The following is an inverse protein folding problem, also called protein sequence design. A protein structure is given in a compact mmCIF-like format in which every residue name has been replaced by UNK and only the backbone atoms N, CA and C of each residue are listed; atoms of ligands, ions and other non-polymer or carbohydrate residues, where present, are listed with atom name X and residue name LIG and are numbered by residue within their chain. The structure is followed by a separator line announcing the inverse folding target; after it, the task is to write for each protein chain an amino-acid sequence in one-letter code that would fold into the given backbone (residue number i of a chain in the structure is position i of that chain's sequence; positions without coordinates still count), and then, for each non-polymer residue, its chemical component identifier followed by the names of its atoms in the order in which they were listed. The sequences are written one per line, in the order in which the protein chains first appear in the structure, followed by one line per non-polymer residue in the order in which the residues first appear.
data_IF_247239014100
#
_entry.id   IF_247239014100
#
_cell.length_a   1.000
_cell.length_b   1.000
_cell.length_c   1.000
_cell.angle_alpha   90.00
_cell.angle_beta   90.00
_cell.angle_gamma   90.00
#
_symmetry.space_group_name_H-M   'P 1'
#
loop_
_entity.id
_entity.type
_entity.pdbx_description
1 polymer ?
#
# COMPACT_ATOMS: atom_id res chain seq x y z
N UNK A 1 -5.50 -6.16 14.24
CA UNK A 1 -6.34 -4.98 14.88
C UNK A 1 -6.88 -3.81 13.68
N UNK A 2 -8.17 -3.59 14.06
CA UNK A 2 -8.91 -2.85 13.43
C UNK A 2 -8.02 -1.17 13.73
N UNK A 3 -8.36 -0.55 12.36
CA UNK A 3 -8.17 1.18 12.80
C UNK A 3 -9.06 1.85 13.12
N UNK A 4 -10.09 1.13 13.18
CA UNK A 4 -11.30 1.86 13.80
C UNK A 4 -11.32 1.63 15.55
N UNK A 5 -10.50 1.14 15.93
CA UNK A 5 -10.33 1.05 17.45
C UNK A 5 -9.82 2.49 18.09
N UNK A 6 -10.75 2.50 19.88
CA UNK A 6 -10.64 3.66 20.24
C UNK A 6 -8.82 4.25 20.48
N UNK A 7 -8.02 2.48 20.21
CA UNK A 7 -6.56 3.07 20.65
C UNK A 7 -5.68 3.01 19.18
N UNK A 8 -6.40 3.54 17.98
CA UNK A 8 -5.60 3.64 16.55
C UNK A 8 -5.05 5.07 16.80
N UNK A 9 -3.88 4.60 16.03
CA UNK A 9 -2.86 5.79 16.00
C UNK A 9 -3.70 6.90 15.04
N UNK A 10 -4.63 6.26 13.66
CA UNK A 10 -5.12 7.25 13.35
C UNK A 10 -6.61 7.84 13.57
N UNK A 11 -6.99 8.23 15.15
CA UNK A 11 -7.79 8.64 15.41
C UNK A 11 -8.29 10.23 14.56
N UNK A 12 -7.50 10.90 14.53
CA UNK A 12 -7.94 12.10 13.84
C UNK A 12 -8.39 12.12 12.62
N UNK A 13 -8.57 11.10 11.35
CA UNK A 13 -9.57 10.60 10.77
C UNK A 13 -10.55 10.13 10.63
N UNK A 14 -10.74 9.33 12.21
CA UNK A 14 -12.21 8.80 12.89
C UNK A 14 -13.45 9.78 12.90
N UNK A 15 -15.18 9.77 11.91
CA UNK A 15 -15.95 10.23 12.11
C UNK A 15 -16.31 10.39 13.66
N UNK A 16 -15.92 9.77 14.16
CA UNK A 16 -16.24 9.77 16.00
C UNK A 16 -14.62 10.28 16.96
N UNK A 17 -14.19 10.80 16.02
CA UNK A 17 -12.72 11.11 16.45
C UNK A 17 -12.53 12.74 17.01
N UNK A 18 -11.53 13.31 16.97
CA UNK A 18 -11.44 14.80 17.72
C UNK A 18 -11.68 15.84 16.66
N UNK A 19 -11.53 15.49 15.48
CA UNK A 19 -12.07 16.49 14.11
C UNK A 19 -13.09 15.83 13.48
N UNK A 20 -13.89 15.18 14.02
CA UNK A 20 -14.99 14.55 13.42
C UNK A 20 -15.91 15.88 12.46
N UNK A 21 -15.97 15.39 10.93
CA UNK A 21 -16.65 16.62 10.53
C UNK A 21 -18.15 16.26 10.74
N UNK A 22 -18.69 17.06 11.07
CA UNK A 22 -20.85 17.74 10.72
C UNK A 22 -21.02 18.83 9.85
N UNK A 23 -22.38 18.38 9.16
CA UNK A 23 -23.15 19.17 8.51
C UNK A 23 -22.49 20.62 8.64
N UNK A 24 -21.78 21.12 9.69
CA UNK A 24 -21.43 22.87 9.78
C UNK A 24 -19.96 22.78 10.20
N UNK A 25 -19.28 23.53 10.03
CA UNK A 25 -17.65 23.92 10.03
C UNK A 25 -17.70 23.50 11.72
N UNK A 26 -16.45 23.27 12.36
CA UNK A 26 -15.93 23.69 13.70
C UNK A 26 -15.85 25.19 13.87
N UNK A 27 -16.62 26.29 13.43
CA UNK A 27 -16.86 27.46 13.76
C UNK A 27 -17.84 27.75 14.43
N UNK A 28 -18.51 27.25 14.73
CA UNK A 28 -19.63 27.31 16.08
C UNK A 28 -18.88 27.84 17.31
N UNK A 29 -19.17 29.39 17.74
CA UNK A 29 -18.68 29.97 18.12
C UNK A 29 -19.06 29.48 19.86
N UNK A 30 -17.62 29.97 20.92
CA UNK A 30 -17.19 29.31 22.04
C UNK A 30 -18.84 28.63 23.25
N UNK A 31 -19.97 29.16 22.95
CA UNK A 31 -20.88 28.57 23.50
C UNK A 31 -22.29 28.05 22.76
N UNK A 32 -21.96 27.85 21.43
CA UNK A 32 -23.09 26.94 21.08
C UNK A 32 -23.17 25.65 21.15
N UNK A 33 -24.50 25.47 21.19
CA UNK A 33 -25.21 23.94 21.18
C UNK A 33 -24.30 23.02 21.02
N UNK A 34 -24.24 23.11 19.13
CA UNK A 34 -23.46 22.14 18.57
C UNK A 34 -22.11 21.97 19.41
N UNK A 35 -21.44 22.84 19.53
CA UNK A 35 -19.97 22.65 20.03
C UNK A 35 -19.89 22.40 21.34
N UNK A 36 -20.86 22.43 22.26
CA UNK A 36 -20.82 21.57 23.82
C UNK A 36 -21.34 19.97 23.53
N UNK A 37 -22.10 19.80 22.26
CA UNK A 37 -22.25 18.84 22.34
C UNK A 37 -21.39 17.82 21.79
N UNK A 38 -20.22 18.73 21.01
CA UNK A 38 -19.12 17.90 19.98
C UNK A 38 -18.03 17.63 21.36
N UNK A 39 -17.55 18.67 22.73
CA UNK A 39 -17.09 18.66 23.32
C UNK A 39 -17.59 17.28 24.32
N UNK A 40 -18.73 17.21 24.43
CA UNK A 40 -19.62 15.62 24.92
C UNK A 40 -19.14 15.16 24.69
N UNK A 41 -19.32 14.72 23.06
CA UNK A 41 -19.06 12.82 22.79
C UNK A 41 -17.59 13.13 22.65
N UNK A 42 -16.75 14.30 22.32
CA UNK A 42 -14.91 14.02 23.01
C UNK A 42 -15.30 13.25 24.58
N UNK A 43 -15.73 13.89 25.32
CA UNK A 43 -15.08 13.61 26.43
C UNK A 43 -15.70 12.28 26.82
N UNK A 44 -16.39 11.66 25.87
CA UNK A 44 -16.93 10.14 26.35
C UNK A 44 -15.62 8.95 26.35
N UNK A 45 -14.62 9.74 25.67
CA UNK A 45 -12.98 9.34 25.66
C UNK A 45 -11.96 10.25 26.16
N UNK A 46 -11.34 10.31 26.98
CA UNK A 46 -10.20 11.08 27.98
C UNK A 46 -9.38 11.32 26.95
N UNK A 47 -8.81 10.20 26.53
CA UNK A 47 -7.68 10.00 25.38
C UNK A 47 -8.02 11.53 24.41
N UNK A 48 -9.72 11.30 23.48
CA UNK A 48 -9.64 11.81 22.56
C UNK A 48 -9.67 13.68 22.74
N UNK A 49 -9.78 14.05 24.05
CA UNK A 49 -9.72 15.29 24.31
C UNK A 49 -8.25 15.59 24.25
N UNK A 50 -7.27 14.81 24.79
CA UNK A 50 -5.79 15.12 25.34
C UNK A 50 -5.36 15.27 23.74
N UNK A 51 -5.85 14.36 23.21
CA UNK A 51 -5.56 14.49 21.31
C UNK A 51 -5.71 15.87 20.73
N UNK A 52 -6.91 16.00 20.80
CA UNK A 52 -7.70 17.28 20.46
C UNK A 52 -7.26 18.24 20.75
N UNK A 53 -6.72 18.72 21.92
CA UNK A 53 -5.78 19.61 22.41
C UNK A 53 -4.56 19.64 21.86
N UNK A 54 -3.54 18.71 21.69
CA UNK A 54 -2.34 18.88 21.34
C UNK A 54 -2.51 18.76 18.94
N UNK A 55 -3.50 18.30 18.56
CA UNK A 55 -3.69 18.44 17.34
C UNK A 55 -4.00 20.11 17.18
N UNK A 56 -4.69 20.71 17.86
CA UNK A 56 -5.43 21.78 18.11
C UNK A 56 -4.33 22.76 17.79
N UNK A 57 -3.18 22.60 19.16
CA UNK A 57 -2.53 23.85 19.27
C UNK A 57 -1.37 23.66 18.36
N UNK A 58 -1.17 22.11 17.49
CA UNK A 58 -0.09 22.29 16.47
C UNK A 58 -1.00 23.06 15.12
N UNK A 59 -1.86 22.71 14.89
CA UNK A 59 -2.36 23.68 14.24
C UNK A 59 -2.01 24.93 13.82
N UNK A 60 -2.51 25.52 15.31
CA UNK A 60 -2.59 26.97 15.48
C UNK A 60 -1.32 27.26 14.94
N UNK A 61 -0.30 26.86 15.63
CA UNK A 61 1.62 26.72 15.16
C UNK A 61 1.43 27.00 13.94
N UNK A 62 1.33 25.69 12.62
CA UNK A 62 1.27 25.30 11.90
C UNK A 62 0.35 27.02 11.01
N UNK A 63 -0.52 27.14 11.15
CA UNK A 63 -1.42 27.99 11.00
C UNK A 63 -0.83 30.03 11.31
N UNK A 64 -0.08 29.87 12.31
CA UNK A 64 0.68 30.95 13.09
C UNK A 64 -0.66 31.59 13.63
N UNK A 65 -1.47 31.40 13.88
CA UNK A 65 -3.11 31.63 14.52
C UNK A 65 -2.84 31.27 16.35
N UNK A 66 -3.41 32.28 16.89
CA UNK A 66 -3.71 31.78 18.52
C UNK A 66 -5.14 31.18 18.70
N UNK A 67 -6.20 31.29 18.12
CA UNK A 67 -7.68 31.46 17.98
C UNK A 67 -8.77 30.81 16.96
N UNK A 68 -9.43 30.11 16.99
CA UNK A 68 -10.57 29.76 15.80
C UNK A 68 -11.27 31.14 15.26
N UNK A 69 -11.22 32.04 15.45
CA UNK A 69 -11.52 33.64 14.81
C UNK A 69 -10.60 34.16 13.56
N UNK A 70 -9.42 34.16 13.91
CA UNK A 70 -8.35 34.43 13.24
C UNK A 70 -8.20 33.34 12.25
N UNK A 71 -8.41 31.63 12.30
CA UNK A 71 -8.88 30.87 10.65
C UNK A 71 -9.78 31.66 9.62
N UNK A 72 -10.74 32.53 10.63
CA UNK A 72 -11.78 32.84 9.57
C UNK A 72 -11.24 34.27 8.80
N UNK A 73 -10.39 34.80 9.55
CA UNK A 73 -9.73 36.07 8.59
C UNK A 73 -8.79 35.18 7.66
N UNK A 74 -7.92 34.29 7.71
CA UNK A 74 -7.11 33.50 6.77
C UNK A 74 -7.69 32.93 5.49
N UNK A 75 -9.37 32.70 6.11
CA UNK A 75 -10.14 32.15 4.85
C UNK A 75 -10.49 33.13 3.95
N UNK A 76 -10.74 34.41 4.54
CA UNK A 76 -11.01 35.56 3.82
C UNK A 76 -9.81 36.34 2.95
N UNK A 77 -8.48 36.41 3.55
CA UNK A 77 -7.68 36.88 2.84
C UNK A 77 -6.65 36.52 2.36
N UNK A 78 -6.44 36.58 1.00
CA UNK A 78 -5.41 35.66 0.01
C UNK A 78 -4.11 35.85 0.25
N UNK A 79 -3.83 37.26 0.47
CA UNK A 79 -2.16 37.52 0.78
C UNK A 79 -2.07 37.05 2.22
N UNK A 80 -2.59 36.81 3.44
CA UNK A 80 -2.44 36.30 4.54
C UNK A 80 -1.91 34.74 4.15
N UNK A 81 -2.77 34.68 3.70
CA UNK A 81 -2.99 32.88 3.21
C UNK A 81 -1.15 32.61 2.31
N UNK A 82 -1.01 32.85 1.66
CA UNK A 82 -0.25 33.45 0.87
C UNK A 82 0.95 32.57 1.44
N UNK A 83 1.39 34.05 2.49
CA UNK A 83 2.50 34.43 3.80
C UNK A 83 2.26 33.03 4.17
N UNK A 84 1.57 32.98 4.70
CA UNK A 84 1.39 31.58 6.04
C UNK A 84 1.45 30.04 5.15
N UNK A 85 1.08 29.95 4.14
CA UNK A 85 2.09 28.65 3.35
C UNK A 85 3.16 29.10 3.02
N UNK A 86 4.12 29.90 2.36
CA UNK A 86 5.63 30.24 2.67
C UNK A 86 5.97 29.77 3.90
N UNK A 87 5.49 30.43 4.80
CA UNK A 87 6.17 29.71 6.16
C UNK A 87 5.81 28.18 6.34
N UNK A 88 4.53 27.98 6.46
CA UNK A 88 4.10 26.40 6.74
C UNK A 88 5.15 25.52 6.27
N UNK A 89 5.46 26.13 4.87
CA UNK A 89 5.98 25.18 3.63
C UNK A 89 7.52 25.06 4.02
N UNK A 90 8.76 25.64 4.69
CA UNK A 90 9.24 26.55 5.48
C UNK A 90 9.68 24.74 6.62
N UNK A 91 8.48 25.13 7.64
CA UNK A 91 8.51 24.54 8.37
C UNK A 91 7.98 22.93 8.24
N UNK A 92 7.48 22.55 7.31
CA UNK A 92 7.58 21.16 6.65
C UNK A 92 8.49 20.58 6.36
N UNK A 93 9.42 21.52 5.39
CA UNK A 93 10.77 21.44 4.86
C UNK A 93 11.78 20.90 6.11
N UNK A 94 11.55 21.85 7.08
CA UNK A 94 12.18 20.94 8.47
C UNK A 94 12.18 19.93 9.11
N UNK A 95 10.59 20.05 9.17
CA UNK A 95 10.12 18.74 9.62
C UNK A 95 10.36 17.22 9.05
N UNK A 96 10.46 17.21 7.71
CA UNK A 96 10.57 15.89 6.99
C UNK A 96 12.05 16.27 6.33
N UNK A 97 13.24 17.06 6.95
CA UNK A 97 14.71 17.18 6.45
C UNK A 97 14.68 17.62 4.97
N UNK A 98 13.74 18.13 4.43
CA UNK A 98 14.01 18.91 2.70
C UNK A 98 14.81 19.94 2.87
N UNK A 99 16.02 19.22 1.96
CA UNK A 99 17.10 20.04 1.49
C UNK A 99 16.85 21.16 0.79
N UNK A 100 16.76 22.25 0.38
CA UNK A 100 16.94 23.09 -0.82
C UNK A 100 15.71 24.82 -0.35
N UNK A 101 15.83 25.40 -1.60
CA UNK A 101 14.66 26.66 -1.81
C UNK A 101 13.50 26.23 -1.52
N UNK A 102 12.92 27.44 -1.20
CA UNK A 102 11.37 26.99 -0.92
C UNK A 102 10.54 26.36 -2.32
N UNK A 103 10.54 26.46 -3.14
CA UNK A 103 10.34 25.43 -4.61
C UNK A 103 10.73 24.26 -4.73
N UNK A 104 11.93 23.99 -4.03
CA UNK A 104 12.01 22.20 -4.07
C UNK A 104 11.96 21.70 -3.22
N UNK A 105 11.10 22.52 -1.97
CA UNK A 105 9.88 22.04 -0.35
C UNK A 105 8.90 22.17 -0.71
N UNK A 106 8.24 23.04 -1.73
CA UNK A 106 6.91 23.12 -2.32
C UNK A 106 6.73 21.61 -3.39
N UNK A 107 7.71 21.52 -4.12
CA UNK A 107 7.42 20.93 -5.39
C UNK A 107 7.52 19.11 -4.44
N UNK A 108 8.06 18.80 -3.37
CA UNK A 108 8.15 17.54 -2.69
C UNK A 108 6.74 17.62 -2.03
N UNK A 109 6.45 18.77 -1.70
CA UNK A 109 5.13 18.48 -0.69
C UNK A 109 4.13 18.50 -1.55
N UNK A 110 4.30 18.97 -2.82
CA UNK A 110 3.09 18.51 -3.89
C UNK A 110 3.02 17.07 -4.71
N UNK A 111 4.20 16.88 -4.71
CA UNK A 111 4.77 15.17 -4.54
C UNK A 111 3.98 14.75 -3.43
N UNK A 112 3.51 14.53 -2.21
CA UNK A 112 3.23 13.88 -1.20
C UNK A 112 2.07 14.48 -1.24
N UNK A 113 1.61 15.46 -1.89
CA UNK A 113 0.01 15.29 -2.28
C UNK A 113 -0.31 14.16 -3.36
N UNK A 114 0.24 14.79 -4.35
CA UNK A 114 0.24 13.51 -5.54
C UNK A 114 -0.09 11.81 -5.15
N UNK A 115 0.99 11.90 -4.23
CA UNK A 115 1.00 10.30 -3.04
C UNK A 115 -0.23 10.43 -2.82
N UNK A 116 -1.01 11.11 -1.77
CA UNK A 116 -2.26 11.00 -1.14
C UNK A 116 -3.55 10.08 -2.15
N UNK A 117 -3.82 11.60 -3.59
CA UNK A 117 -4.69 10.90 -4.37
C UNK A 117 -4.38 9.75 -5.08
N UNK A 118 -2.89 9.22 -5.13
CA UNK A 118 -3.04 7.73 -5.75
C UNK A 118 -2.81 6.90 -5.02
N UNK A 119 -3.30 7.11 -3.33
CA UNK A 119 -3.55 5.88 -3.02
C UNK A 119 -5.33 5.52 -2.92
N UNK A 120 -6.33 6.88 -3.02
CA UNK A 120 -7.68 6.81 -3.41
C UNK A 120 -7.99 6.36 -4.87
N UNK A 121 -7.07 6.80 -5.99
CA UNK A 121 -6.96 6.19 -6.89
C UNK A 121 -6.89 4.56 -7.27
N UNK A 122 -5.75 4.50 -6.25
CA UNK A 122 -5.22 3.02 -5.97
C UNK A 122 -6.24 1.61 -5.97
N UNK A 123 -7.07 2.94 -4.76
CA UNK A 123 -8.61 1.93 -3.82
C UNK A 123 -9.47 1.35 -4.74
N UNK A 124 -9.83 3.08 -5.65
CA UNK A 124 -10.94 3.04 -6.40
C UNK A 124 -10.88 1.81 -8.17
N UNK A 125 -9.34 2.16 -8.53
CA UNK A 125 -9.24 1.49 -9.45
C UNK A 125 -8.65 -0.33 -9.60
N UNK A 126 -8.14 -0.78 -8.33
CA UNK A 126 -8.06 -2.03 -8.19
C UNK A 126 -9.25 -2.45 -7.22
N UNK A 127 -9.75 -1.98 -6.50
CA UNK A 127 -10.41 -2.92 -5.14
C UNK A 127 -12.01 -2.06 -5.01
N UNK A 128 -12.51 -1.23 -5.86
CA UNK A 128 -13.61 -0.59 -5.43
C UNK A 128 -14.24 -0.08 -6.79
N UNK A 129 -13.66 -0.40 -8.08
CA UNK A 129 -14.36 -0.08 -9.55
C UNK A 129 -15.18 0.04 -9.99
N UNK A 130 -16.72 -0.71 -9.61
CA UNK A 130 -17.89 -0.71 -9.46
C UNK A 130 -18.80 0.60 -8.44
N UNK A 131 -18.01 0.73 -7.88
CA UNK A 131 -18.77 1.58 -6.69
C UNK A 131 -17.37 3.00 -6.82
N UNK A 132 -16.90 2.85 -7.97
CA UNK A 132 -16.61 4.46 -8.06
C UNK A 132 -17.31 5.91 -7.95
N UNK A 133 -18.43 6.14 -8.24
CA UNK A 133 -19.38 7.15 -8.52
C UNK A 133 -19.40 7.09 -7.17
N UNK A 134 -19.42 6.28 -5.68
CA UNK A 134 -19.93 6.88 -4.06
C UNK A 134 -18.62 7.58 -3.57
N UNK A 135 -17.21 7.21 -4.49
CA UNK A 135 -16.52 7.49 -3.43
C UNK A 135 -15.24 8.12 -4.69
N UNK A 136 -15.83 9.06 -5.37
CA UNK A 136 -15.38 10.20 -6.17
C UNK A 136 -14.85 11.26 -5.93
N UNK A 137 -13.85 11.78 -6.32
CA UNK A 137 -12.89 12.77 -5.26
C UNK A 137 -13.38 13.70 -5.71
N UNK A 138 -13.94 14.84 -4.73
CA UNK A 138 -14.46 16.25 -5.02
C UNK A 138 -12.70 17.25 -5.47
N UNK A 139 -13.46 17.70 -7.27
CA UNK A 139 -12.45 18.28 -8.00
C UNK A 139 -11.41 19.46 -7.32
N UNK A 140 -11.99 19.63 -6.16
CA UNK A 140 -11.39 21.24 -5.61
C UNK A 140 -10.27 20.88 -4.80
N UNK A 141 -10.56 19.43 -3.60
CA UNK A 141 -9.60 18.49 -2.92
C UNK A 141 -8.65 18.06 -3.65
N UNK A 142 -8.90 17.16 -5.18
CA UNK A 142 -8.36 16.70 -5.93
C UNK A 142 -7.09 17.84 -6.33
N UNK A 143 -7.76 18.97 -6.93
CA UNK A 143 -6.39 20.32 -7.67
C UNK A 143 -5.52 20.87 -6.10
N UNK A 144 -6.41 20.44 -4.75
CA UNK A 144 -5.42 21.89 -3.92
C UNK A 144 -4.38 21.04 -3.50
N UNK A 145 -3.06 21.23 -3.33
CA UNK A 145 -1.87 20.20 -2.80
C UNK A 145 -1.22 21.15 -1.79
N UNK A 146 -1.75 22.58 -1.51
CA UNK A 146 -0.99 23.27 -0.28
C UNK A 146 -2.03 23.19 1.03
N UNK A 147 -0.91 22.36 1.38
CA UNK A 147 -1.75 21.79 3.33
C UNK A 147 -2.02 22.94 3.91
N UNK A 148 -1.81 24.34 4.02
CA UNK A 148 -2.68 25.56 4.78
C UNK A 148 -3.99 25.49 4.18
N UNK A 149 -4.13 25.40 2.94
CA UNK A 149 -5.08 25.54 2.10
C UNK A 149 -6.15 24.24 2.50
N UNK A 150 -5.89 23.21 2.40
CA UNK A 150 -6.39 21.61 3.04
C UNK A 150 -7.05 22.05 4.01
N UNK A 151 -6.34 22.24 4.75
CA UNK A 151 -6.38 22.62 6.39
C UNK A 151 -7.12 23.82 6.61
N UNK A 152 -7.51 24.60 5.94
CA UNK A 152 -8.42 26.11 6.07
C UNK A 152 -9.86 25.33 5.52
N UNK A 153 -9.95 24.27 4.57
CA UNK A 153 -10.97 23.86 3.73
C UNK A 153 -11.95 23.37 5.02
N UNK A 154 -11.57 22.65 5.89
CA UNK A 154 -12.20 21.88 7.09
C UNK A 154 -12.79 22.87 8.08
N UNK A 155 -12.56 24.14 8.17
CA UNK A 155 -12.84 25.36 8.81
C UNK A 155 -13.90 26.14 8.24
N UNK A 156 -14.18 25.73 7.33
CA UNK A 156 -15.15 26.39 5.99
C UNK A 156 -16.50 26.47 5.32
N UNK A 157 -17.33 26.96 6.11
CA UNK A 157 -18.68 26.55 5.56
C UNK A 157 -19.34 27.08 4.43
N UNK A 158 -18.00 27.28 3.47
CA UNK A 158 -18.59 27.14 2.06
C UNK A 158 -18.42 25.64 1.06
N UNK A 159 -17.75 24.67 2.26
CA UNK A 159 -17.38 23.45 1.88
C UNK A 159 -18.47 22.11 2.43
N UNK A 160 -18.72 21.49 1.19
CA UNK A 160 -19.92 20.15 1.72
C UNK A 160 -19.28 19.70 2.92
N UNK A 161 -19.74 18.70 3.38
CA UNK A 161 -19.01 17.90 4.49
C UNK A 161 -17.73 16.78 4.00
N UNK A 162 -18.33 16.58 2.54
CA UNK A 162 -18.05 15.32 2.01
C UNK A 162 -16.49 16.02 1.70
N UNK A 163 -16.12 17.48 1.25
CA UNK A 163 -14.95 17.81 0.49
C UNK A 163 -14.00 18.41 2.19
N UNK A 164 -14.63 18.86 3.23
CA UNK A 164 -14.31 18.87 4.32
C UNK A 164 -13.20 17.48 4.94
N UNK A 165 -14.12 16.71 4.34
CA UNK A 165 -13.59 15.48 5.32
C UNK A 165 -12.42 14.71 4.04
N UNK A 166 -12.65 14.87 2.72
CA UNK A 166 -11.87 15.04 2.03
C UNK A 166 -10.25 15.35 2.28
N UNK A 167 -10.39 16.79 2.33
CA UNK A 167 -9.02 17.87 3.19
C UNK A 167 -8.56 17.22 3.96
N UNK A 168 -9.32 16.71 4.87
CA UNK A 168 -8.88 16.57 6.41
C UNK A 168 -7.83 15.36 5.98
N UNK A 169 -8.45 13.90 4.98
CA UNK A 169 -8.04 12.84 4.69
C UNK A 169 -6.52 12.78 3.68
N UNK A 170 -6.86 13.95 3.12
CA UNK A 170 -5.42 14.23 2.13
C UNK A 170 -4.35 14.77 3.03
N UNK A 171 -4.36 15.45 3.79
CA UNK A 171 -3.12 16.00 4.65
C UNK A 171 -2.90 14.70 5.71
N UNK A 172 -3.43 13.91 6.36
CA UNK A 172 -3.11 12.48 6.78
C UNK A 172 -2.33 11.90 5.84
N UNK A 173 -2.71 11.54 4.17
CA UNK A 173 -2.32 10.94 3.65
C UNK A 173 -0.84 11.49 2.96
N UNK A 174 -0.68 12.60 3.28
CA UNK A 174 0.26 13.99 2.67
C UNK A 174 1.08 13.32 3.84
N UNK A 175 0.96 13.37 5.20
CA UNK A 175 2.05 13.00 6.42
C UNK A 175 2.72 11.99 6.70
N UNK A 176 1.91 10.66 5.67
CA UNK A 176 2.80 9.47 5.87
C UNK A 176 3.64 9.68 4.80
N UNK A 177 3.06 10.25 3.60
CA UNK A 177 3.66 10.21 2.38
C UNK A 177 4.57 10.71 2.45
N UNK A 178 4.89 12.04 3.24
CA UNK A 178 6.39 12.66 3.36
C UNK A 178 7.15 11.81 4.71
N UNK A 179 6.84 11.02 5.46
CA UNK A 179 7.63 10.31 6.78
C UNK A 179 7.94 9.09 5.64
N UNK A 180 7.81 8.83 4.38
CA UNK A 180 8.06 7.53 3.88
C UNK A 180 9.43 8.00 3.30
N UNK A 181 9.02 9.42 2.11
CA UNK A 181 9.79 9.82 1.55
C UNK A 181 11.36 10.22 2.23
N UNK A 182 10.83 10.70 3.32
CA UNK A 182 12.11 11.36 4.77
C UNK A 182 13.02 9.34 4.78
N UNK A 183 12.61 8.55 5.20
CA UNK A 183 13.07 7.12 5.45
C UNK A 183 13.26 6.51 4.26
N UNK A 184 12.97 6.83 3.25
CA UNK A 184 13.48 6.44 2.01
C UNK A 184 14.93 6.56 1.51
N UNK A 185 15.17 8.44 1.64
CA UNK A 185 16.14 9.30 1.39
C UNK A 185 17.18 8.84 2.51
N UNK A 186 16.60 8.68 3.99
CA UNK A 186 17.52 8.31 4.87
C UNK A 186 18.37 6.60 5.01
N UNK A 187 17.44 5.76 4.20
CA UNK A 187 17.95 4.35 4.19
C UNK A 187 18.81 4.20 2.73
N UNK A 188 18.42 5.50 1.79
CA UNK A 188 19.18 5.82 0.48
C UNK A 188 18.68 4.11 -0.17
N UNK A 189 17.35 3.59 0.05
CA UNK A 189 17.12 2.27 -0.69
C UNK A 189 16.72 2.50 -2.56
N UNK A 190 17.14 3.84 -3.65
CA UNK A 190 16.86 3.50 -4.50
C UNK A 190 18.96 3.09 -5.08
N UNK A 191 20.00 3.60 -4.25
CA UNK A 191 21.17 2.94 -4.79
C UNK A 191 21.29 1.42 -4.66
N UNK A 192 20.65 1.31 -2.78
CA UNK A 192 20.70 0.25 -2.68
C UNK A 192 19.48 -1.19 -3.75
N UNK A 193 19.07 -0.54 -3.92
CA UNK A 193 17.80 -1.41 -5.33
C UNK A 193 18.83 -1.29 -6.50
N UNK A 194 19.27 -0.65 -6.87
CA UNK A 194 20.16 -0.68 -8.19
C UNK A 194 21.63 -1.48 -7.83
N UNK A 195 21.93 -1.54 -7.15
CA UNK A 195 22.81 -2.09 -6.47
C UNK A 195 22.76 -4.02 -6.18
N UNK A 196 21.36 -4.45 -5.65
CA UNK A 196 20.65 -5.60 -5.79
C UNK A 196 20.72 -6.24 -7.43
N UNK A 197 19.78 -5.52 -8.23
CA UNK A 197 19.92 -5.70 -9.63
C UNK A 197 21.01 -6.01 -10.52
N UNK A 198 22.35 -4.89 -9.92
CA UNK A 198 23.68 -5.23 -10.20
C UNK A 198 24.52 -6.48 -10.03
N UNK A 199 23.85 -7.24 -8.78
CA UNK A 199 24.53 -8.08 -7.94
C UNK A 199 23.69 -9.70 -8.60
N UNK A 200 22.26 -9.58 -9.18
CA UNK A 200 21.34 -10.76 -9.51
C UNK A 200 21.86 -10.17 -11.28
N UNK A 201 22.23 -9.39 -11.70
CA UNK A 201 22.53 -9.71 -13.05
C UNK A 201 24.44 -10.14 -13.23
N UNK A 202 24.96 -9.79 -12.50
CA UNK A 202 26.21 -9.98 -12.36
C UNK A 202 26.53 -11.50 -11.76
N UNK A 203 26.06 -12.14 -11.21
CA UNK A 203 26.01 -13.44 -10.16
C UNK A 203 25.07 -14.54 -10.25
N UNK A 204 24.11 -14.06 -10.33
CA UNK A 204 22.89 -14.86 -9.79
C UNK A 204 22.46 -15.28 -11.56
N UNK A 205 21.99 -14.67 -12.45
CA UNK A 205 21.17 -14.91 -13.70
C UNK A 205 22.07 -15.86 -14.76
N UNK A 206 21.97 -16.28 -15.55
CA UNK A 206 22.55 -17.37 -16.29
C UNK A 206 22.97 -16.12 -17.91
N UNK A 207 24.15 -15.80 -17.76
CA UNK A 207 24.78 -14.83 -18.88
C UNK A 207 24.27 -15.40 -20.70
N UNK A 208 23.90 -16.31 -20.61
CA UNK A 208 23.13 -16.72 -22.07
C UNK A 208 21.69 -16.05 -22.98
N UNK A 209 20.97 -15.48 -21.98
CA UNK A 209 20.17 -14.26 -22.01
C UNK A 209 20.77 -12.93 -21.81
N UNK A 210 20.66 -12.08 -22.92
CA UNK A 210 20.69 -10.59 -22.44
C UNK A 210 19.85 -9.95 -21.57
N UNK A 211 20.70 -8.82 -20.77
CA UNK A 211 19.81 -7.97 -19.82
C UNK A 211 18.67 -7.58 -20.98
N UNK A 212 17.06 -7.54 -20.16
CA UNK A 212 16.02 -7.59 -21.13
C UNK A 212 15.45 -8.62 -21.14
N UNK A 213 15.84 -9.54 -21.71
CA UNK A 213 15.38 -10.80 -22.85
C UNK A 213 15.01 -11.78 -21.88
N UNK A 214 13.98 -12.32 -22.34
CA UNK A 214 12.76 -13.03 -21.42
C UNK A 214 12.41 -14.58 -22.33
N UNK A 215 12.27 -15.33 -22.12
CA UNK A 215 11.69 -16.80 -22.55
C UNK A 215 10.24 -16.72 -22.12
N UNK A 216 9.59 -16.67 -23.21
CA UNK A 216 8.10 -17.04 -23.13
C UNK A 216 7.86 -18.41 -22.87
N UNK A 217 7.06 -18.80 -21.72
CA UNK A 217 6.57 -19.99 -22.03
C UNK A 217 4.81 -19.70 -21.33
N UNK A 218 4.12 -20.73 -21.88
CA UNK A 218 2.80 -20.47 -20.91
C UNK A 218 1.85 -21.91 -20.56
N UNK A 219 1.72 -21.45 -18.88
CA UNK A 219 1.20 -22.64 -18.01
C UNK A 219 -0.45 -22.68 -18.52
N UNK A 220 -0.74 -24.03 -19.01
CA UNK A 220 -2.01 -24.57 -19.49
C UNK A 220 -2.45 -25.41 -18.36
N UNK A 221 -2.96 -24.74 -17.49
CA UNK A 221 -4.14 -25.43 -16.15
C UNK A 221 -4.95 -25.95 -16.16
N UNK A 222 -5.31 -26.74 -15.39
CA UNK A 222 -6.71 -27.32 -15.29
C UNK A 222 -7.23 -27.01 -13.25
N UNK A 223 -8.34 -26.93 -13.51
CA UNK A 223 -9.04 -25.71 -11.98
C UNK A 223 -9.80 -27.42 -11.37
N UNK A 224 -9.97 -27.09 -10.34
CA UNK A 224 -11.21 -27.98 -9.27
C UNK A 224 -12.10 -27.09 -9.24
N UNK A 225 -13.59 -27.62 -9.88
CA UNK A 225 -14.93 -26.85 -10.15
C UNK A 225 -15.00 -26.18 -8.77
N UNK A 226 -15.19 -26.73 -7.56
CA UNK A 226 -15.22 -25.79 -6.22
C UNK A 226 -14.63 -24.79 -5.91
N UNK A 227 -13.35 -24.77 -6.03
CA UNK A 227 -12.58 -23.73 -5.96
C UNK A 227 -11.86 -23.44 -6.63
N UNK A 228 -11.32 -23.24 -7.59
CA UNK A 228 -10.63 -23.26 -8.70
C UNK A 228 -9.40 -23.38 -8.18
N UNK A 229 -8.87 -24.69 -7.73
CA UNK A 229 -7.47 -24.78 -7.17
C UNK A 229 -7.08 -25.45 -8.23
N UNK A 230 -5.82 -25.32 -8.85
CA UNK A 230 -5.13 -25.88 -9.80
C UNK A 230 -4.47 -27.55 -9.46
N UNK A 231 -5.34 -28.29 -10.49
CA UNK A 231 -5.08 -29.20 -9.86
C UNK A 231 -4.09 -29.94 -11.10
N UNK A 232 -3.72 -29.53 -12.35
CA UNK A 232 -2.71 -30.06 -13.24
C UNK A 232 -2.37 -28.69 -13.92
N UNK A 233 -0.79 -28.99 -14.29
CA UNK A 233 0.05 -27.65 -14.81
C UNK A 233 0.56 -28.81 -16.05
N UNK A 234 0.64 -27.80 -17.01
CA UNK A 234 1.83 -28.66 -18.48
C UNK A 234 2.41 -26.82 -18.43
N UNK A 235 4.05 -26.77 -19.32
CA UNK A 235 4.38 -25.77 -19.66
C UNK A 235 4.73 -25.92 -20.97
N UNK A 236 4.15 -25.01 -21.54
CA UNK A 236 3.99 -24.79 -23.27
C UNK A 236 5.12 -23.59 -23.62
N UNK A 237 5.87 -24.22 -24.97
CA UNK A 237 5.86 -22.97 -25.61
C UNK A 237 4.82 -22.14 -26.23
N UNK A 238 5.61 -21.28 -26.92
CA UNK A 238 4.30 -20.11 -27.86
C UNK A 238 3.95 -20.89 -29.25
N UNK A 239 4.34 -22.25 -29.69
CA UNK A 239 3.80 -23.03 -30.53
C UNK A 239 2.70 -23.59 -30.41
N UNK A 240 3.37 -24.69 -29.01
CA UNK A 240 2.25 -25.58 -28.39
C UNK A 240 1.22 -24.55 -27.92
N UNK A 241 1.36 -23.89 -27.31
CA UNK A 241 0.14 -22.46 -26.65
C UNK A 241 -1.03 -21.98 -27.80
N UNK A 242 -0.46 -22.03 -29.02
CA UNK A 242 -1.38 -21.26 -30.14
C UNK A 242 -2.35 -22.50 -30.52
N UNK A 243 -2.24 -23.65 -30.18
CA UNK A 243 -3.12 -24.89 -30.69
C UNK A 243 -4.04 -25.13 -29.63
N UNK A 244 -3.90 -24.41 -28.06
CA UNK A 244 -4.63 -24.44 -27.33
C UNK A 244 -5.79 -23.68 -27.19
N UNK A 245 -7.21 -24.26 -27.04
CA UNK A 245 -8.30 -23.25 -26.67
C UNK A 245 -8.59 -23.61 -25.56
N UNK A 246 -8.41 -22.84 -24.13
CA UNK A 246 -8.61 -23.18 -22.91
C UNK A 246 -10.14 -23.27 -22.59
N UNK A 247 -10.91 -24.39 -22.06
CA UNK A 247 -12.20 -24.40 -22.06
C UNK A 247 -12.41 -24.34 -20.38
N UNK A 248 -14.09 -24.37 -20.55
CA UNK A 248 -14.64 -24.49 -18.39
C UNK A 248 -13.55 -24.90 -17.83
N UNK A 249 -13.00 -23.85 -16.76
CA UNK A 249 -11.65 -24.67 -15.67
C UNK A 249 -10.18 -25.24 -16.34
N UNK A 250 -10.20 -24.37 -17.39
CA UNK A 250 -8.85 -24.96 -17.46
C UNK A 250 -8.31 -23.27 -18.09
N UNK A 251 -7.45 -22.63 -17.51
CA UNK A 251 -6.41 -21.41 -17.95
C UNK A 251 -5.21 -21.07 -19.04
N UNK A 252 -4.89 -20.70 -19.55
CA UNK A 252 -3.25 -20.58 -20.23
C UNK A 252 -2.86 -18.90 -19.88
N UNK A 253 -1.84 -19.07 -19.08
CA UNK A 253 -1.07 -18.12 -18.28
C UNK A 253 0.09 -17.97 -19.05
N UNK A 254 0.56 -16.96 -19.68
CA UNK A 254 1.96 -16.55 -19.64
C UNK A 254 2.87 -16.20 -19.00
N UNK A 255 3.61 -16.63 -18.79
CA UNK A 255 4.57 -16.40 -18.01
C UNK A 255 6.69 -16.08 -18.93
N UNK A 256 7.05 -14.87 -18.38
CA UNK A 256 8.15 -14.79 -18.97
C UNK A 256 9.64 -15.20 -18.46
N UNK A 257 10.29 -16.07 -18.18
CA UNK A 257 10.78 -16.65 -18.18
C UNK A 257 12.45 -16.31 -18.07
N UNK A 258 13.77 -16.40 -17.16
CA UNK A 258 14.67 -16.12 -17.11
C UNK A 258 15.25 -17.55 -16.69
N UNK A 259 16.62 -17.57 -17.23
CA UNK A 259 17.34 -19.09 -16.03
C UNK A 259 18.44 -18.61 -15.34
N UNK A 260 18.95 -19.60 -14.44
CA UNK A 260 20.34 -19.80 -13.40
C UNK A 260 20.90 -20.59 -13.73
N UNK A 261 22.08 -21.03 -13.59
CA UNK A 261 22.56 -22.75 -13.41
C UNK A 261 23.48 -23.07 -11.83
N UNK A 262 23.07 -24.46 -12.03
CA UNK A 262 23.34 -24.94 -11.39
C UNK A 262 24.43 -26.31 -11.09
N UNK A 263 26.07 -25.89 -10.86
CA UNK A 263 26.32 -26.50 -12.03
C UNK A 263 26.51 -26.74 -13.25
N UNK A 264 26.32 -27.99 -13.90
CA UNK A 264 25.87 -28.01 -15.58
C UNK A 264 24.56 -27.96 -16.00
N UNK A 265 23.69 -27.45 -14.58
CA UNK A 265 21.96 -27.80 -15.10
C UNK A 265 21.58 -26.13 -15.72
N UNK A 266 21.40 -25.83 -16.36
CA UNK A 266 19.90 -24.99 -16.94
C UNK A 266 18.86 -24.68 -15.97
N UNK A 267 18.49 -24.46 -14.89
CA UNK A 267 17.44 -24.06 -14.07
C UNK A 267 16.59 -22.65 -14.56
N UNK A 268 15.02 -23.19 -14.85
CA UNK A 268 14.63 -21.74 -15.67
C UNK A 268 13.49 -21.28 -14.67
N UNK A 269 13.48 -19.86 -14.67
CA UNK A 269 13.11 -19.04 -13.30
C UNK A 269 11.76 -18.32 -13.65
N UNK A 270 10.66 -17.96 -13.32
CA UNK A 270 9.98 -16.50 -13.77
C UNK A 270 10.56 -15.28 -12.50
N UNK A 271 11.19 -14.29 -12.82
CA UNK A 271 11.08 -13.48 -11.56
C UNK A 271 10.28 -12.16 -11.59
N UNK A 272 9.67 -11.75 -10.95
CA UNK A 272 9.37 -10.08 -10.90
C UNK A 272 10.01 -9.60 -9.93
N UNK A 273 10.46 -8.44 -9.98
CA UNK A 273 11.53 -7.41 -8.69
C UNK A 273 10.63 -6.51 -8.95
N UNK A 274 10.03 -5.90 -7.51
CA UNK A 274 9.01 -5.02 -7.46
C UNK A 274 9.49 -4.08 -6.26
N UNK A 275 9.72 -2.37 -6.59
CA UNK A 275 10.12 -1.80 -5.58
C UNK A 275 8.29 -1.23 -5.14
N UNK A 276 7.90 -1.37 -3.91
CA UNK A 276 6.46 -1.16 -3.61
C UNK A 276 6.55 0.35 -3.92
N UNK A 277 5.00 0.91 -5.07
CA UNK A 277 5.10 2.13 -4.93
C UNK A 277 4.82 3.19 -3.83
N UNK A 278 4.91 4.43 -3.54
CA UNK A 278 4.13 4.54 -2.59
C UNK A 278 3.25 5.07 -1.54
N UNK A 279 1.89 4.75 -2.82
CA UNK A 279 0.51 4.70 -2.22
C UNK A 279 0.26 2.98 -1.56
N UNK A 280 0.82 2.20 -1.98
CA UNK A 280 0.78 0.94 -1.37
C UNK A 280 1.68 1.20 0.00
N UNK A 281 2.77 1.75 0.64
CA UNK A 281 3.29 1.84 1.25
C UNK A 281 2.31 2.90 2.21
N UNK A 282 1.63 3.71 1.79
CA UNK A 282 0.91 4.34 2.79
C UNK A 282 -0.26 3.46 3.27
N UNK A 283 -1.35 2.43 2.41
CA UNK A 283 -1.90 1.28 2.65
C UNK A 283 -1.59 0.00 3.43
N UNK A 284 0.00 -0.23 3.28
CA UNK A 284 0.57 -0.57 4.03
C UNK A 284 0.32 -0.04 5.85
N UNK A 285 0.90 1.02 5.93
CA UNK A 285 0.61 1.66 7.28
C UNK A 285 -0.31 1.71 7.78
N UNK A 286 -1.75 2.53 7.11
CA UNK A 286 -3.09 1.98 7.42
C UNK A 286 -3.43 1.19 7.83
N UNK A 287 -3.22 -0.39 6.93
CA UNK A 287 -3.81 -1.64 6.91
C UNK A 287 -3.23 -2.12 8.52
N UNK A 288 -1.72 -2.29 8.66
CA UNK A 288 -1.09 -2.38 9.85
C UNK A 288 -1.29 -0.94 11.51
N UNK A 289 -1.68 -0.42 11.24
CA UNK A 289 -2.31 0.48 12.16
C UNK A 289 -1.28 1.58 12.59
N UNK A 290 -0.22 1.91 11.99
CA UNK A 290 1.73 2.14 12.26
C UNK A 290 1.47 3.84 11.80
N UNK A 291 2.28 4.28 12.34
CA UNK A 291 2.71 5.44 11.67
C UNK A 291 4.06 5.98 11.20
N UNK A 292 4.58 4.67 12.43
CA UNK A 292 6.14 4.33 12.10
C UNK A 292 6.59 4.29 10.59
N UNK A 293 7.31 4.87 9.47
CA UNK A 293 7.47 4.70 7.82
C UNK A 293 8.31 3.38 8.23
N UNK A 294 9.40 3.15 8.56
CA UNK A 294 10.05 1.78 9.18
C UNK A 294 9.32 0.47 9.04
N UNK A 295 8.17 0.28 9.11
CA UNK A 295 6.96 -0.81 9.00
C UNK A 295 6.91 -0.97 7.52
N UNK A 296 6.75 0.39 6.77
CA UNK A 296 6.57 0.37 5.32
C UNK A 296 7.63 0.31 4.05
N UNK A 297 8.57 1.12 4.38
CA UNK A 297 10.66 1.04 4.02
C UNK A 297 11.12 -0.21 4.01
N UNK A 298 11.00 -0.87 5.37
CA UNK A 298 12.38 -1.85 5.76
C UNK A 298 12.19 -2.51 5.20
N UNK A 299 10.27 -3.00 4.32
CA UNK A 299 10.65 -4.05 3.67
C UNK A 299 10.08 -4.15 2.18
N UNK A 300 10.54 -2.84 1.61
CA UNK A 300 10.39 -1.96 0.27
C UNK A 300 10.43 -3.22 -0.94
N UNK A 301 11.59 -3.95 -0.89
CA UNK A 301 11.98 -4.41 -1.86
C UNK A 301 11.07 -6.05 -1.87
N UNK A 302 10.35 -6.28 -2.79
CA UNK A 302 10.24 -7.76 -2.25
C UNK A 302 11.09 -8.28 -4.48
N UNK A 303 11.18 -9.46 -4.26
CA UNK A 303 11.56 -10.40 -5.16
C UNK A 303 10.53 -11.76 -5.24
N UNK A 304 9.54 -11.68 -6.17
CA UNK A 304 9.10 -13.05 -6.81
C UNK A 304 9.36 -14.09 -7.43
N UNK A 305 9.37 -14.96 -7.11
CA UNK A 305 10.03 -16.52 -8.59
C UNK A 305 9.23 -17.24 -8.53
N UNK A 306 8.89 -17.98 -9.65
CA UNK A 306 8.05 -19.05 -9.66
C UNK A 306 9.38 -19.84 -10.23
N UNK A 307 9.20 -21.40 -9.87
CA UNK A 307 10.02 -22.46 -10.27
C UNK A 307 9.32 -23.40 -10.80
N UNK A 308 9.80 -24.75 -11.33
CA UNK A 308 8.95 -26.09 -11.76
C UNK A 308 9.10 -26.78 -10.92
N UNK A 309 9.63 -26.84 -10.34
CA UNK A 309 9.73 -27.58 -8.67
C UNK A 309 10.13 -27.20 -7.16
N UNK A 310 9.45 -27.93 -6.09
CA UNK A 310 10.08 -27.87 -5.07
C UNK A 310 11.72 -28.04 -4.94
N UNK A 311 12.37 -28.43 -5.81
CA UNK A 311 13.85 -29.45 -5.55
C UNK A 311 14.33 -28.27 -6.50
N UNK A 312 13.64 -27.54 -7.40
CA UNK A 312 14.24 -25.92 -8.65
C UNK A 312 14.63 -24.83 -7.15
N UNK A 313 13.37 -24.66 -6.33
CA UNK A 313 13.34 -23.79 -4.97
C UNK A 313 14.13 -23.56 -4.09
N UNK A 314 14.87 -24.89 -3.62
CA UNK A 314 16.17 -25.30 -2.89
C UNK A 314 17.04 -24.67 -3.77
N UNK A 315 17.39 -25.27 -5.18
CA UNK A 315 18.76 -25.18 -5.63
C UNK A 315 18.73 -23.65 -5.39
N UNK A 316 17.68 -22.58 -6.02
CA UNK A 316 17.59 -21.27 -6.07
C UNK A 316 18.25 -20.77 -5.30
N UNK A 317 17.89 -21.31 -3.72
CA UNK A 317 17.75 -20.55 -2.42
C UNK A 317 19.52 -20.82 -2.21
N UNK A 318 19.87 -21.90 -2.37
CA UNK A 318 21.55 -22.28 -2.50
C UNK A 318 22.10 -21.63 -2.99
N UNK A 319 21.89 -21.29 -4.56
CA UNK A 319 22.58 -20.70 -6.07
C UNK A 319 22.35 -18.98 -5.15
N UNK A 320 21.90 -18.62 -4.68
CA UNK A 320 21.72 -16.77 -4.02
C UNK A 320 22.84 -16.62 -3.11
N UNK A 321 22.79 -17.72 -2.16
CA UNK A 321 23.43 -17.55 -0.92
C UNK A 321 25.37 -17.85 -1.47
N UNK A 322 25.10 -19.06 -2.60
CA UNK A 322 26.82 -19.16 -2.96
C UNK A 322 27.01 -17.87 -4.01
N UNK A 323 26.19 -17.04 -4.84
CA UNK A 323 26.28 -16.34 -5.94
C UNK A 323 26.60 -14.73 -4.94
N UNK A 324 26.50 -14.78 -3.78
CA UNK A 324 26.59 -13.56 -2.61
C UNK A 324 28.24 -13.76 -2.48
N UNK A 325 28.58 -15.24 -2.15
CA UNK A 325 29.55 -15.13 -1.63
C UNK A 325 31.18 -15.02 -3.08
N UNK A 326 30.51 -15.66 -4.11
CA UNK A 326 31.34 -15.17 -5.46
C UNK A 326 31.48 -13.38 -5.34
N UNK A 327 30.19 -12.96 -4.93
CA UNK A 327 30.22 -11.35 -4.91
C UNK A 327 31.09 -10.59 -4.03
N UNK A 328 31.64 -11.29 -3.15
CA UNK A 328 32.74 -11.26 -1.59
C UNK A 328 31.72 -10.45 -0.82
N UNK A 329 30.33 -10.91 -0.57
CA UNK A 329 29.74 -10.50 0.31
C UNK A 329 29.05 -12.01 1.03
N UNK A 330 28.35 -11.28 1.68
CA UNK A 330 27.49 -12.44 2.51
C UNK A 330 26.00 -12.55 2.52
N UNK A 331 25.18 -13.24 2.37
CA UNK A 331 23.57 -13.50 2.56
C UNK A 331 23.65 -13.90 3.29
N UNK A 332 22.50 -13.50 4.57
CA UNK A 332 21.90 -13.90 5.27
C UNK A 332 20.37 -14.22 4.99
N UNK A 333 19.48 -15.67 5.38
CA UNK A 333 18.33 -15.75 5.18
C UNK A 333 17.30 -15.52 6.67
N UNK A 334 16.74 -15.10 6.83
CA UNK A 334 15.89 -15.02 7.86
C UNK A 334 14.66 -14.80 7.89
N UNK A 335 13.69 -14.61 8.80
CA UNK A 335 12.15 -15.11 9.07
C UNK A 335 11.85 -16.64 7.92
N UNK A 336 12.56 -17.41 8.00
CA UNK A 336 12.07 -18.53 6.64
C UNK A 336 10.95 -19.38 7.12
N UNK A 337 9.66 -19.15 5.90
CA UNK A 337 8.54 -19.82 6.27
C UNK A 337 8.51 -20.53 4.92
N UNK A 338 8.39 -22.14 4.78
CA UNK A 338 8.55 -23.14 4.13
C UNK A 338 7.18 -23.99 4.29
N UNK A 339 6.14 -23.88 3.54
CA UNK A 339 5.02 -24.21 3.19
C UNK A 339 4.81 -24.90 2.10
N UNK A 340 5.77 -24.64 1.16
CA UNK A 340 5.78 -25.84 -0.32
C UNK A 340 6.11 -27.36 -0.04
N UNK A 341 7.11 -27.32 0.91
CA UNK A 341 7.27 -28.53 1.81
C UNK A 341 6.41 -29.50 2.29
N UNK A 342 5.69 -28.52 3.25
CA UNK A 342 4.66 -29.16 4.36
C UNK A 342 3.42 -29.34 3.54
N UNK A 343 3.20 -30.70 3.65
CA UNK A 343 1.58 -31.27 3.46
C UNK A 343 0.59 -30.70 4.42
N UNK A 344 0.71 -29.32 5.27
CA UNK A 344 0.42 -29.05 6.63
C UNK A 344 -0.45 -27.39 5.77
N UNK A 345 -1.31 -27.67 6.31
CA UNK A 345 -1.74 -26.11 6.20
C UNK A 345 -1.30 -25.13 7.27
N UNK A 346 -0.87 -24.37 6.81
CA UNK A 346 0.23 -23.16 6.84
C UNK A 346 -0.68 -21.95 7.78
N UNK A 347 -0.27 -22.36 9.37
CA UNK A 347 -0.82 -21.42 10.32
C UNK A 347 0.15 -20.16 10.53
N UNK A 348 -0.16 -19.45 9.66
CA UNK A 348 0.03 -17.63 9.70
C UNK A 348 -0.97 -16.96 10.34
N UNK A 349 0.30 -16.64 11.22
CA UNK A 349 -0.12 -15.64 12.86
C UNK A 349 0.17 -13.87 11.26
N UNK A 350 0.69 -14.15 10.65
CA UNK A 350 0.76 -12.39 10.06
C UNK A 350 -0.73 -12.38 9.59
N UNK A 351 -0.81 -10.82 9.66
CA UNK A 351 -2.00 -10.33 9.35
C UNK A 351 -1.51 -9.70 8.13
N UNK A 352 -1.36 -10.36 7.09
CA UNK A 352 -0.92 -10.13 5.77
C UNK A 352 -1.05 -10.74 4.05
N UNK A 353 -1.24 -12.21 4.55
CA UNK A 353 -0.98 -13.00 3.45
C UNK A 353 -1.58 -13.60 3.61
N UNK A 354 -2.18 -14.53 2.86
CA UNK A 354 -3.36 -15.71 3.02
C UNK A 354 -2.66 -16.60 3.66
N UNK A 355 -3.35 -17.46 4.64
CA UNK A 355 -2.96 -18.34 5.15
C UNK A 355 -3.18 -19.94 4.45
N UNK A 356 -3.56 -19.86 3.55
CA UNK A 356 -3.89 -21.14 2.61
C UNK A 356 -2.70 -21.15 1.62
N UNK A 357 -1.63 -20.08 1.30
CA UNK A 357 -1.21 -20.26 -0.06
C UNK A 357 0.24 -21.53 0.30
N UNK A 358 0.60 -21.74 -0.92
CA UNK A 358 1.65 -22.90 -0.50
C UNK A 358 2.34 -21.54 -0.91
N UNK A 359 3.48 -21.10 -0.06
CA UNK A 359 5.44 -20.68 -0.29
C UNK A 359 6.56 -21.04 0.17
N UNK A 360 7.33 -20.62 -0.59
CA UNK A 360 8.83 -20.32 0.22
C UNK A 360 8.96 -18.77 0.48
N UNK A 361 8.87 -18.15 1.98
CA UNK A 361 8.93 -16.89 1.74
C UNK A 361 10.42 -16.71 3.06
N UNK A 362 11.00 -16.28 2.86
CA UNK A 362 12.01 -15.33 3.59
C UNK A 362 12.75 -13.64 3.48
N UNK A 363 13.25 -13.10 4.38
CA UNK A 363 14.08 -12.19 3.96
C UNK A 363 15.46 -12.80 3.64
N UNK A 364 16.11 -11.80 2.75
CA UNK A 364 17.52 -11.88 2.57
C UNK A 364 17.88 -10.75 2.58
N UNK A 365 18.92 -10.85 3.95
CA UNK A 365 20.16 -9.67 3.95
C UNK A 365 21.67 -9.68 2.97
N UNK A 366 21.45 -8.94 2.47
CA UNK A 366 22.58 -8.76 1.65
C UNK A 366 23.29 -7.21 1.52
N UNK A 367 24.51 -6.90 1.37
CA UNK A 367 25.22 -5.43 1.45
C UNK A 367 24.26 -4.22 2.17
N UNK A 368 23.56 -4.12 3.17
CA UNK A 368 23.02 -3.43 3.86
C UNK A 368 21.53 -3.71 3.48
N UNK A 369 20.79 -3.98 2.47
CA UNK A 369 19.74 -4.21 2.22
C UNK A 369 19.57 -5.32 3.10
N UNK A 370 17.90 -5.12 2.87
CA UNK A 370 16.72 -6.52 3.32
C UNK A 370 15.72 -6.78 2.55
N UNK A 371 15.62 -7.78 1.63
CA UNK A 371 14.71 -8.43 0.52
C UNK A 371 14.57 -9.17 0.62
N UNK A 372 12.39 -8.99 0.48
CA UNK A 372 11.22 -9.86 0.95
C UNK A 372 11.17 -11.09 -0.37
N UNK A 373 11.87 -12.32 -0.12
CA UNK A 373 11.61 -12.94 -1.41
C UNK A 373 10.26 -14.02 -0.80
N UNK A 374 9.86 -14.31 -2.04
CA UNK A 374 7.94 -15.19 -2.18
C UNK A 374 8.18 -15.91 -3.27
N UNK A 375 8.49 -17.24 -3.27
CA UNK A 375 9.09 -18.51 -4.13
C UNK A 375 7.87 -19.20 -4.28
N UNK A 376 7.31 -19.53 -5.26
CA UNK A 376 6.57 -19.94 -5.77
C UNK A 376 7.24 -21.28 -6.89
N UNK A 377 6.25 -22.85 -6.57
CA UNK A 377 6.20 -23.55 -7.87
C UNK A 377 5.13 -22.92 -8.92
N UNK A 378 5.15 -23.43 -10.27
CA UNK A 378 4.22 -23.13 -11.25
C UNK A 378 2.60 -23.26 -10.49
N UNK A 379 2.45 -24.16 -9.73
CA UNK A 379 0.80 -24.82 -9.49
C UNK A 379 0.58 -23.73 -8.40
N UNK A 380 1.51 -23.70 -7.35
CA UNK A 380 1.18 -22.29 -5.75
C UNK A 380 1.09 -21.13 -6.47
N UNK A 381 1.83 -21.09 -7.51
CA UNK A 381 1.76 -19.65 -8.32
C UNK A 381 0.12 -19.17 -8.95
N UNK A 382 -0.11 -20.90 -9.61
CA UNK A 382 -1.82 -20.31 -10.37
C UNK A 382 -2.81 -20.77 -9.41
N UNK A 383 -2.25 -21.28 -7.83
CA UNK A 383 -3.31 -20.84 -6.45
C UNK A 383 -3.38 -19.90 -6.49
N UNK A 384 -2.08 -19.02 -6.25
CA UNK A 384 -2.44 -17.58 -5.78
C UNK A 384 -2.65 -16.45 -7.06
N UNK A 385 -2.82 -16.66 -7.84
CA UNK A 385 -3.88 -16.16 -8.65
C UNK A 385 -5.08 -16.59 -8.72
N UNK A 386 -5.50 -17.56 -8.86
CA UNK A 386 -7.06 -18.33 -9.26
C UNK A 386 -7.94 -19.02 -8.37
N UNK A 387 -7.07 -19.46 -6.86
CA UNK A 387 -7.83 -20.43 -6.41
C UNK A 387 -8.68 -19.47 -5.07
N UNK A 388 -9.84 -19.62 -5.18
CA UNK A 388 -10.85 -18.66 -3.93
C UNK A 388 -10.73 -19.19 -2.99
N UNK A 389 -10.80 -18.13 -2.50
CA UNK A 389 -10.00 -17.83 -0.64
C UNK A 389 -8.49 -17.65 -0.65
N UNK A 390 -7.67 -17.80 -1.74
CA UNK A 390 -6.33 -18.09 -2.08
C UNK A 390 -5.60 -16.63 -2.90
N UNK A 391 -6.17 -16.38 -3.71
CA UNK A 391 -6.32 -15.57 -4.78
C UNK A 391 -6.11 -14.19 -4.14
N UNK A 392 -4.57 -13.42 -4.48
CA UNK A 392 -4.51 -12.03 -4.36
C UNK A 392 -5.31 -11.12 -4.16
N UNK A 393 -6.43 -10.93 -5.22
CA UNK A 393 -6.76 -10.02 -5.46
C UNK A 393 -8.35 -9.80 -4.60
N UNK A 394 -8.44 -11.37 -4.19
CA UNK A 394 -9.75 -11.60 -3.37
C UNK A 394 -9.07 -11.40 -1.95
N UNK A 395 -7.98 -11.46 -1.50
CA UNK A 395 -7.44 -11.38 -0.31
C UNK A 395 -7.11 -9.78 -0.24
N UNK A 396 -6.79 -9.06 -1.04
CA UNK A 396 -6.22 -7.78 -0.94
C UNK A 396 -7.83 -7.27 -0.59
N UNK A 397 -8.79 -7.47 -1.22
CA UNK A 397 -10.26 -6.77 -1.07
C UNK A 397 -10.63 -7.44 0.33
N UNK A 398 -10.63 -8.04 1.14
CA UNK A 398 -11.01 -8.65 2.61
C UNK A 398 -10.11 -8.20 3.32
N UNK A 399 -8.82 -7.81 2.86
CA UNK A 399 -7.39 -7.39 4.03
C UNK A 399 -7.81 -5.91 4.44
N UNK A 400 -8.26 -4.77 3.06
CA UNK A 400 -8.59 -3.36 3.23
C UNK A 400 -10.03 -3.67 3.75
N UNK A 401 -10.98 -4.03 3.57
CA UNK A 401 -12.50 -3.89 4.49
C UNK A 401 -12.01 -4.28 5.83
N UNK A 402 -11.32 -5.95 6.51
CA UNK A 402 -11.39 -5.89 7.36
C UNK A 402 -10.95 -5.62 8.37
N UNK A 403 -9.38 -4.86 8.09
CA UNK A 403 -8.77 -3.79 8.87
C UNK A 403 -9.45 -2.84 9.32
N UNK A 404 -10.67 -2.23 8.74
CA UNK A 404 -11.69 -1.31 8.42
C UNK A 404 -10.89 0.01 8.16
N UNK A 405 -9.66 0.12 6.60
CA UNK A 405 -9.20 0.61 5.90
C UNK A 405 -10.58 1.54 5.45
N UNK A 406 -11.32 0.79 4.79
CA UNK A 406 -12.52 1.74 3.80
C UNK A 406 -13.83 2.33 4.41
N UNK A 407 -13.60 2.05 5.68
CA UNK A 407 -14.69 2.95 6.36
C UNK A 407 -13.70 4.14 6.79
N UNK A 408 -12.17 4.04 7.31
CA UNK A 408 -11.92 4.95 7.65
C UNK A 408 -11.26 6.18 6.58
N UNK A 409 -11.22 5.68 5.16
CA UNK A 409 -11.03 6.37 4.10
C UNK A 409 -12.36 7.05 3.87
N UNK A 410 -13.74 6.03 3.74
CA UNK A 410 -14.63 6.59 3.10
C UNK A 410 -16.17 6.00 4.13
N UNK A 411 -16.26 6.66 5.11
CA UNK A 411 -17.27 6.81 6.19
C UNK A 411 -18.35 6.69 5.99
N UNK A 412 -19.54 5.69 6.52
CA UNK A 412 -20.75 5.67 5.51
C UNK A 412 -21.53 6.75 5.72
N UNK A 413 -21.34 7.66 6.86
CA UNK A 413 -22.09 8.87 6.89
C UNK A 413 -21.54 10.18 6.29
N UNK A 414 -20.42 9.81 5.36
CA UNK A 414 -20.31 11.06 4.35
C UNK A 414 -20.04 10.27 2.87
N UNK A 415 -19.97 9.11 2.68
CA UNK A 415 -19.95 8.32 1.03
C UNK A 415 -21.39 7.80 0.75
N UNK A 416 -22.04 7.21 2.08
CA UNK A 416 -22.81 6.32 1.85
C UNK A 416 -22.56 4.92 1.58
N UNK A 417 -21.58 4.47 1.72
CA UNK A 417 -21.30 3.19 1.04
C UNK A 417 -21.36 1.74 2.03
N UNK A 418 -21.95 0.98 1.95
CA UNK A 418 -22.26 -0.26 3.07
C UNK A 418 -21.59 -0.83 3.08
N UNK A 419 -19.93 -0.93 3.38
CA UNK A 419 -19.25 -1.57 3.37
C UNK A 419 -19.10 -2.83 3.71
N UNK A 420 -19.89 -3.85 4.64
CA UNK A 420 -20.04 -5.28 4.64
C UNK A 420 -20.57 -5.42 3.51
N UNK A 421 -21.69 -4.80 2.80
CA UNK A 421 -22.61 -5.38 1.35
C UNK A 421 -21.17 -5.27 0.59
N UNK A 422 -20.77 -3.99 0.56
CA UNK A 422 -19.77 -3.72 -0.70
C UNK A 422 -18.65 -4.75 -0.82
N UNK A 423 -18.02 -5.01 0.45
CA UNK A 423 -17.14 -6.22 0.07
C UNK A 423 -17.46 -7.42 -0.03
N UNK A 424 -19.09 -8.09 0.34
CA UNK A 424 -19.22 -9.10 -0.26
C UNK A 424 -19.38 -9.47 -1.70
N UNK A 425 -20.05 -8.06 -1.84
CA UNK A 425 -19.88 -8.24 -3.71
C UNK A 425 -18.80 -7.80 -4.32
N UNK A 426 -17.83 -7.45 -3.61
CA UNK A 426 -16.41 -6.97 -4.24
C UNK A 426 -15.58 -8.40 -4.23
N UNK A 427 -15.47 -9.64 -3.44
CA UNK A 427 -15.28 -10.65 -3.13
C UNK A 427 -15.86 -11.36 -4.11
N UNK A 428 -17.09 -11.41 -4.68
CA UNK A 428 -18.30 -12.19 -5.31
C UNK A 428 -17.14 -11.76 -7.01
N UNK A 429 -17.80 -10.34 -7.00
CA UNK A 429 -17.27 -9.53 -8.54
C UNK A 429 -15.55 -10.61 -9.21
N UNK A 430 -14.53 -10.77 -8.01
CA UNK A 430 -13.21 -10.65 -8.04
C UNK A 430 -13.03 -12.52 -8.57
N UNK A 431 -14.19 -13.31 -7.69
CA UNK A 431 -14.21 -14.51 -7.96
C UNK A 431 -14.65 -14.58 -9.03
N UNK A 432 -16.20 -14.50 -9.58
CA UNK A 432 -16.60 -14.49 -10.99
C UNK A 432 -15.32 -14.42 -12.09
N UNK A 433 -14.71 -13.18 -12.30
CA UNK A 433 -13.71 -12.74 -13.03
C UNK A 433 -12.26 -13.91 -13.19
N UNK A 434 -12.06 -14.55 -11.84
CA UNK A 434 -11.40 -15.91 -11.95
C UNK A 434 -11.71 -16.94 -12.61
N UNK A 435 -13.33 -17.22 -12.72
CA UNK A 435 -13.64 -18.10 -13.09
C UNK A 435 -14.09 -17.85 -15.08
N UNK A 436 -14.71 -16.60 -15.27
CA UNK A 436 -14.40 -16.46 -16.65
C UNK A 436 -13.38 -16.05 -17.18
#
# INVERSE_FOLDING_TARGET
MSVLSPNSVFTSLQQFGPFSVTNNSLNAGRFSQSTRLWIKNLKKDPNNITKYRALRSQMFEFLEVSDFEQIQSLIKDKTLRKQRSERALCLLGNMFGIDGNLNEIKSRVDEYSRTADAVIHSLIGKILSPYASHIELTNEIEVTNNPVELLLIMFNDNYHKKARFEARRKLILMTLAGSIDQRERETDIESKFSAFLAFLNGYVWSPNLKIGELDPVYLHSKHNNEDFSCTNVTVLNPEQAKLIQPTQGEKLTLLKRRSFNVGDKKTPIYVSIRKKPPQAKVLKLLRKNQKNPAVAVDDELGLMAVLDTVSDVKAFQQHLTRSASKASSLMVLEDISDTLSDNTQYKGTAVGSSDKTPMMKFFARLGGMRVEFIIHTNQSWLNYMFQQDVAHNEYEVKRIFDTGVVELLFPMDVFHLKHLKTRDEMVQFFRKQIQS
#
